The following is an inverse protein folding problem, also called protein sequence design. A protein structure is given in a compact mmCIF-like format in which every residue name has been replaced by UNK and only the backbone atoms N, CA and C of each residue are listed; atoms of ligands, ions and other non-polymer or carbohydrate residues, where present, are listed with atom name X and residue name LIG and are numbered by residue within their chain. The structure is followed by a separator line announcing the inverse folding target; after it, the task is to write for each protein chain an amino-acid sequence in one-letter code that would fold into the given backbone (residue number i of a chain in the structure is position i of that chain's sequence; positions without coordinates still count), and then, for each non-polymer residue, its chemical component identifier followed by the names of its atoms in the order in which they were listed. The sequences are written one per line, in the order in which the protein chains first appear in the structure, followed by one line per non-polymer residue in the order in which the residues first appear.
data_IF_916138687897
#
_entry.id   IF_916138687897
#
_cell.length_a   1.000
_cell.length_b   1.000
_cell.length_c   1.000
_cell.angle_alpha   90.00
_cell.angle_beta   90.00
_cell.angle_gamma   90.00
#
_symmetry.space_group_name_H-M   'P 1'
#
loop_
_entity.id
_entity.type
_entity.pdbx_description
1 polymer ?
#
# COMPACT_ATOMS: atom_id res chain seq x y z
N UNK A 1 32.49 10.34 -55.07
CA UNK A 1 31.42 11.04 -54.26
C UNK A 1 31.32 9.90 -53.57
N UNK A 2 31.67 10.10 -51.85
CA UNK A 2 31.59 9.31 -50.77
C UNK A 2 30.78 9.60 -50.04
N UNK A 3 29.49 9.00 -49.72
CA UNK A 3 28.60 8.51 -48.84
C UNK A 3 28.41 9.28 -47.53
N UNK A 4 28.09 10.25 -46.99
CA UNK A 4 28.25 10.37 -45.37
C UNK A 4 27.71 9.56 -44.27
N UNK A 5 28.19 9.27 -43.62
CA UNK A 5 27.30 8.26 -42.76
C UNK A 5 25.79 8.87 -41.92
N UNK A 6 25.06 7.92 -42.09
CA UNK A 6 24.14 8.00 -41.36
C UNK A 6 24.13 8.37 -40.18
N UNK A 7 23.59 9.58 -39.62
CA UNK A 7 23.37 9.60 -37.59
C UNK A 7 22.21 9.02 -37.36
N UNK A 8 22.50 7.93 -36.07
CA UNK A 8 21.40 7.67 -35.63
C UNK A 8 20.37 8.38 -34.69
N UNK A 9 19.43 7.98 -34.58
CA UNK A 9 18.36 9.14 -34.49
C UNK A 9 18.16 8.94 -33.32
N UNK A 10 18.05 10.70 -32.33
CA UNK A 10 18.06 10.18 -30.86
C UNK A 10 16.85 9.71 -30.43
N UNK A 11 15.77 9.44 -30.63
CA UNK A 11 14.63 9.10 -30.41
C UNK A 11 14.27 7.67 -29.83
N UNK A 12 15.24 6.60 -30.13
CA UNK A 12 15.28 5.39 -29.60
C UNK A 12 15.99 5.08 -28.24
N UNK A 13 17.05 6.39 -27.62
CA UNK A 13 17.55 6.03 -26.51
C UNK A 13 16.34 6.56 -25.65
N UNK A 14 15.02 7.60 -25.57
CA UNK A 14 14.48 8.12 -24.58
C UNK A 14 13.66 8.06 -24.71
N UNK A 15 13.19 6.42 -25.69
CA UNK A 15 11.78 5.44 -25.35
C UNK A 15 11.60 4.80 -24.64
N UNK A 16 13.10 3.34 -24.09
CA UNK A 16 13.37 3.11 -23.03
C UNK A 16 13.00 3.73 -21.59
N UNK A 17 13.83 4.92 -21.12
CA UNK A 17 13.42 5.73 -20.03
C UNK A 17 11.80 6.12 -19.68
N UNK A 18 11.62 6.42 -20.84
CA UNK A 18 9.94 6.89 -20.50
C UNK A 18 8.72 5.54 -20.63
N UNK A 19 8.93 4.42 -21.16
CA UNK A 19 8.34 3.66 -20.53
C UNK A 19 8.85 2.85 -19.67
N UNK A 20 9.82 2.86 -18.95
CA UNK A 20 10.37 1.76 -17.64
C UNK A 20 9.62 3.29 -16.93
N UNK A 21 9.59 4.22 -16.74
CA UNK A 21 8.94 5.60 -15.99
C UNK A 21 6.93 5.09 -16.13
N UNK A 22 6.53 5.18 -17.40
CA UNK A 22 5.07 4.57 -17.29
C UNK A 22 4.81 3.49 -16.39
N UNK A 23 5.90 2.11 -16.47
CA UNK A 23 5.73 1.01 -16.01
C UNK A 23 5.96 1.11 -14.28
N UNK A 24 6.69 1.84 -14.04
CA UNK A 24 7.03 2.46 -12.48
C UNK A 24 5.96 3.21 -11.67
N UNK A 25 4.93 4.07 -12.77
CA UNK A 25 3.80 4.81 -12.38
C UNK A 25 2.81 3.88 -12.39
N UNK A 26 2.67 2.72 -13.21
CA UNK A 26 1.37 2.45 -13.84
C UNK A 26 0.81 1.31 -12.19
N UNK A 27 2.20 0.78 -11.42
CA UNK A 27 2.16 0.18 -10.35
C UNK A 27 1.15 0.53 -9.53
N UNK A 28 1.78 1.59 -9.26
CA UNK A 28 1.35 2.20 -7.70
C UNK A 28 0.07 2.88 -7.98
N UNK A 29 -0.34 3.27 -9.54
CA UNK A 29 -1.64 4.22 -9.96
C UNK A 29 -2.99 3.13 -9.79
N UNK A 30 -2.15 1.60 -9.82
CA UNK A 30 -3.22 0.61 -9.92
C UNK A 30 -4.14 -0.10 -8.55
N UNK A 31 -2.72 0.33 -7.69
CA UNK A 31 -2.68 0.24 -6.28
C UNK A 31 -3.95 1.18 -5.37
N UNK A 32 -3.51 2.48 -6.35
CA UNK A 32 -4.11 3.24 -5.49
C UNK A 32 -6.12 2.95 -6.17
N UNK A 33 -6.24 2.86 -7.31
CA UNK A 33 -7.54 2.30 -8.13
C UNK A 33 -8.16 1.16 -6.96
N UNK A 34 -7.39 0.18 -6.95
CA UNK A 34 -8.08 -0.82 -5.97
C UNK A 34 -8.38 -0.18 -4.57
N UNK A 35 -7.72 0.13 -3.70
CA UNK A 35 -7.88 0.74 -2.34
C UNK A 35 -8.70 1.68 -2.07
N UNK A 36 -8.71 2.55 -2.79
CA UNK A 36 -9.36 4.00 -2.21
C UNK A 36 -11.08 3.78 -2.32
N UNK A 37 -11.36 3.23 -3.66
CA UNK A 37 -12.89 3.30 -3.68
C UNK A 37 -13.66 2.48 -3.03
N UNK A 38 -12.57 1.91 -2.12
CA UNK A 38 -13.14 0.57 -1.26
C UNK A 38 -13.09 1.24 0.02
N UNK A 39 -12.13 2.03 0.46
CA UNK A 39 -11.41 3.00 1.70
C UNK A 39 -12.76 3.42 1.75
N UNK A 40 -13.31 4.61 0.62
CA UNK A 40 -14.21 5.67 0.72
C UNK A 40 -15.32 5.31 0.80
N UNK A 41 -16.28 4.01 0.57
CA UNK A 41 -17.19 3.04 0.82
C UNK A 41 -17.26 2.43 1.85
N UNK A 42 -16.04 2.21 2.63
CA UNK A 42 -15.78 1.45 3.67
C UNK A 42 -17.04 2.29 5.02
N UNK A 43 -16.82 3.53 5.33
CA UNK A 43 -17.70 4.41 6.43
C UNK A 43 -16.89 4.31 7.53
N UNK A 44 -15.61 4.29 7.23
CA UNK A 44 -14.59 3.64 8.38
C UNK A 44 -14.45 5.40 8.77
N UNK A 45 -14.06 5.55 10.26
CA UNK A 45 -13.40 6.58 11.03
C UNK A 45 -12.20 6.84 11.11
N UNK A 46 -11.76 8.19 11.35
CA UNK A 46 -10.38 8.69 11.36
C UNK A 46 -9.56 8.05 10.73
N UNK A 47 -9.40 9.41 9.51
CA UNK A 47 -8.83 8.99 8.05
C UNK A 47 -7.56 8.88 8.14
N UNK A 48 -6.64 9.54 9.72
CA UNK A 48 -4.93 9.80 10.45
C UNK A 48 -5.22 8.92 11.61
N UNK A 49 -4.56 7.83 11.49
CA UNK A 49 -4.09 7.24 13.42
C UNK A 49 -5.53 6.59 13.62
N UNK A 50 -6.57 6.34 12.63
CA UNK A 50 -8.05 5.58 13.21
C UNK A 50 -8.18 4.59 12.13
N UNK A 51 -9.37 3.54 12.63
CA UNK A 51 -10.44 2.56 11.58
C UNK A 51 -10.08 2.55 9.66
N UNK A 52 -10.16 3.94 9.45
CA UNK A 52 -10.16 4.35 8.60
C UNK A 52 -8.81 4.12 7.31
N UNK A 53 -7.37 4.52 8.33
CA UNK A 53 -6.26 4.29 8.18
C UNK A 53 -5.50 3.23 8.48
N UNK A 54 -6.07 2.39 9.24
CA UNK A 54 -5.54 0.81 9.46
C UNK A 54 -6.45 0.25 8.33
N UNK A 55 -7.64 0.16 7.92
CA UNK A 55 -8.34 -0.21 6.75
C UNK A 55 -7.20 0.25 5.40
N UNK A 56 -7.06 1.55 5.68
CA UNK A 56 -6.28 1.75 3.96
C UNK A 56 -4.71 1.34 3.84
N UNK A 57 -3.79 0.78 5.27
CA UNK A 57 -2.76 0.55 4.95
C UNK A 57 -2.54 -1.69 4.56
N UNK A 58 -3.55 -1.98 5.37
CA UNK A 58 -3.73 -2.98 5.65
C UNK A 58 -4.01 -3.49 3.98
N UNK A 59 -5.33 -2.87 3.16
CA UNK A 59 -5.55 -3.11 1.49
C UNK A 59 -4.23 -2.53 1.02
N UNK A 60 -3.57 -1.72 1.26
CA UNK A 60 -3.02 -1.49 -0.06
C UNK A 60 -1.57 -2.38 0.03
N UNK A 61 -1.62 -3.36 1.68
CA UNK A 61 -0.60 -4.03 1.28
C UNK A 61 -0.94 -5.36 1.39
N UNK A 62 -1.95 -5.65 1.54
CA UNK A 62 -2.74 -6.81 0.68
C UNK A 62 -2.92 -7.00 -0.34
N UNK A 63 -3.16 -6.20 -0.80
CA UNK A 63 -3.65 -6.09 -2.96
C UNK A 63 -1.75 -5.95 -3.31
N UNK A 64 -0.83 -5.35 -2.62
CA UNK A 64 0.38 -5.49 -3.31
C UNK A 64 1.04 -6.99 -2.83
N UNK A 65 1.04 -7.46 -1.55
CA UNK A 65 1.27 -9.09 -1.36
C UNK A 65 0.74 -9.91 -2.84
N UNK A 66 -1.11 -9.51 -2.76
CA UNK A 66 -1.55 -10.40 -3.82
C UNK A 66 -1.39 -10.50 -5.27
N UNK A 67 -1.09 -9.47 -5.38
CA UNK A 67 -0.64 -9.39 -7.18
C UNK A 67 0.47 -9.09 -7.29
N UNK A 68 1.76 -9.03 -6.14
CA UNK A 68 3.70 -9.16 -6.41
C UNK A 68 4.15 -10.10 -5.45
N UNK A 69 3.74 -9.65 -4.48
CA UNK A 69 4.61 -10.33 -3.47
C UNK A 69 4.90 -9.65 -2.06
N UNK A 70 4.84 -10.17 -0.82
CA UNK A 70 4.85 -9.90 0.90
C UNK A 70 6.22 -8.83 0.59
N UNK A 71 7.21 -9.49 0.23
CA UNK A 71 8.68 -8.67 0.22
C UNK A 71 8.42 -7.46 -0.74
N UNK A 72 7.63 -6.99 -1.28
CA UNK A 72 7.74 -6.02 -1.82
C UNK A 72 6.80 -5.02 -0.87
N UNK A 73 5.86 -5.46 -0.28
CA UNK A 73 5.52 -4.80 1.08
C UNK A 73 6.83 -4.60 2.19
N UNK A 74 7.12 -5.39 2.01
CA UNK A 74 8.67 -5.25 3.69
C UNK A 74 9.41 -3.64 3.22
N UNK A 75 9.37 -4.31 1.89
CA UNK A 75 10.38 -2.82 1.15
C UNK A 75 10.11 -1.60 1.09
N UNK A 76 8.44 -1.43 0.92
CA UNK A 76 8.21 -0.22 0.88
C UNK A 76 7.81 0.19 2.26
N UNK A 77 7.32 -0.46 3.19
CA UNK A 77 7.11 -0.24 4.64
C UNK A 77 8.49 0.54 5.00
N UNK A 78 9.43 -0.63 4.79
CA UNK A 78 11.04 -0.15 5.33
C UNK A 78 11.47 1.41 4.88
N UNK A 79 11.08 1.64 3.52
CA UNK A 79 11.40 3.28 3.01
C UNK A 79 10.84 4.42 3.43
N UNK A 80 9.30 3.46 3.05
CA UNK A 80 8.48 4.87 3.93
C UNK A 80 8.02 4.85 5.27
N UNK A 81 7.60 4.14 5.43
CA UNK A 81 7.60 3.95 6.95
C UNK A 81 8.43 3.59 8.42
N UNK A 82 9.91 3.50 7.74
CA UNK A 82 11.01 3.30 8.34
C UNK A 82 11.14 2.25 8.92
N UNK A 83 10.68 0.77 9.25
CA UNK A 83 9.98 0.43 9.58
C UNK A 83 9.50 0.53 10.98
N UNK A 84 8.26 1.76 11.08
CA UNK A 84 7.52 2.09 12.37
C UNK A 84 8.59 2.79 12.94
N UNK A 85 10.13 3.18 12.70
CA UNK A 85 10.60 3.76 13.57
C UNK A 85 10.08 5.40 13.91
N UNK A 86 10.30 5.84 14.64
CA UNK A 86 10.44 7.41 15.30
C UNK A 86 9.12 7.83 15.83
N UNK A 87 7.86 7.68 15.04
CA UNK A 87 6.38 7.65 15.94
C UNK A 87 5.26 6.73 16.00
N UNK A 88 4.59 6.39 16.52
CA UNK A 88 3.74 5.89 16.85
C UNK A 88 2.90 5.52 15.60
N UNK A 89 2.24 6.66 14.85
CA UNK A 89 1.79 6.68 13.76
C UNK A 89 2.11 5.67 12.87
N UNK A 90 3.77 5.55 12.57
CA UNK A 90 4.44 4.56 11.66
C UNK A 90 4.12 3.11 12.16
N UNK A 91 4.75 3.27 13.28
CA UNK A 91 4.73 1.75 14.10
C UNK A 91 3.42 1.20 13.88
N UNK A 92 2.12 1.79 14.22
CA UNK A 92 0.84 0.87 13.27
C UNK A 92 0.64 0.78 12.29
N UNK A 93 0.86 1.86 11.61
CA UNK A 93 1.02 1.74 10.07
C UNK A 93 2.28 0.64 9.36
N UNK A 94 3.29 0.25 9.80
CA UNK A 94 4.28 -1.11 9.87
C UNK A 94 3.41 -1.92 10.00
N UNK A 95 2.52 -2.16 11.60
CA UNK A 95 2.31 -3.43 12.33
C UNK A 95 0.83 -4.03 10.93
N UNK A 96 -0.03 -2.65 10.55
CA UNK A 96 -1.31 -3.14 9.81
C UNK A 96 -0.66 -3.74 8.30
N UNK A 97 0.56 -3.09 8.22
CA UNK A 97 0.89 -3.61 6.73
C UNK A 97 1.65 -4.65 6.44
N UNK A 98 1.65 -5.60 7.65
CA UNK A 98 2.14 -6.56 7.74
C UNK A 98 1.49 -7.66 7.81
N UNK A 99 0.26 -7.60 8.93
CA UNK A 99 -1.03 -8.00 9.06
C UNK A 99 -1.48 -8.24 7.28
N UNK A 100 -1.87 -6.82 6.77
CA UNK A 100 -2.01 -6.69 5.55
C UNK A 100 -1.30 -7.88 4.55
N UNK A 101 -0.39 -7.97 4.45
CA UNK A 101 0.30 -8.28 3.85
C UNK A 101 0.72 -10.46 3.93
N UNK A 102 -0.17 -10.46 4.88
CA UNK A 102 0.14 -12.32 5.21
C UNK A 102 -1.32 -12.20 4.81
N UNK A 103 -2.37 -11.73 4.85
CA UNK A 103 -3.84 -11.86 4.06
C UNK A 103 -3.84 -11.98 2.30
N UNK A 104 -3.54 -11.08 2.01
CA UNK A 104 -3.12 -10.86 0.74
C UNK A 104 -2.16 -12.35 0.44
N UNK A 105 -1.38 -12.55 1.11
CA UNK A 105 -0.12 -13.65 0.56
C UNK A 105 -0.68 -15.08 0.65
N UNK A 106 -1.96 -15.06 1.52
CA UNK A 106 -2.28 -16.37 1.30
C UNK A 106 -3.67 -16.44 1.17
N UNK A 107 -4.72 -15.35 0.28
CA UNK A 107 -5.62 -15.41 -0.45
C UNK A 107 -6.17 -16.10 -1.42
N UNK A 108 -7.21 -16.63 -1.21
CA UNK A 108 -8.13 -17.27 -2.58
C UNK A 108 -8.15 -16.66 -3.61
N UNK A 109 -8.75 -15.80 -3.18
CA UNK A 109 -9.27 -14.83 -4.55
C UNK A 109 -9.34 -13.09 -3.93
N UNK A 110 -9.36 -12.48 -5.15
CA UNK A 110 -9.34 -11.12 -4.61
C UNK A 110 -10.35 -10.61 -3.72
N UNK A 111 -11.81 -11.51 -3.79
CA UNK A 111 -12.83 -10.86 -3.02
C UNK A 111 -12.30 -11.54 -1.86
N UNK A 112 -11.97 -12.46 -1.57
CA UNK A 112 -11.73 -13.18 -0.25
C UNK A 112 -10.49 -12.21 0.51
N UNK A 113 -9.88 -11.81 -0.26
CA UNK A 113 -8.25 -10.67 0.19
C UNK A 113 -9.45 -9.20 0.71
N UNK A 114 -10.32 -8.96 0.18
CA UNK A 114 -10.71 -7.99 0.91
C UNK A 114 -11.83 -7.81 1.81
N UNK A 115 -12.57 -9.13 1.74
CA UNK A 115 -13.57 -9.40 3.13
C UNK A 115 -12.33 -9.73 4.26
N UNK A 116 -11.45 -10.39 3.75
CA UNK A 116 -10.87 -10.65 5.12
C UNK A 116 -9.97 -9.46 5.65
N UNK A 117 -9.48 -8.53 4.76
CA UNK A 117 -8.76 -7.34 4.90
C UNK A 117 -9.82 -6.45 6.14
N UNK A 118 -11.15 -6.37 5.47
CA UNK A 118 -12.23 -5.34 5.99
C UNK A 118 -12.86 -6.24 7.57
N UNK A 119 -12.42 -7.77 7.42
CA UNK A 119 -13.07 -8.48 9.05
C UNK A 119 -11.47 -8.10 9.82
N UNK A 120 -10.52 -7.99 9.62
CA UNK A 120 -9.57 -8.08 10.70
C UNK A 120 -9.76 -6.69 10.88
N UNK A 121 -9.95 -5.51 10.43
CA UNK A 121 -10.17 -3.90 10.51
C UNK A 121 -11.40 -4.36 11.76
N UNK A 122 -12.69 -4.60 11.51
CA UNK A 122 -13.51 -4.98 12.15
C UNK A 122 -13.15 -5.61 13.73
N UNK A 123 -12.45 -6.38 13.50
CA UNK A 123 -11.85 -7.30 14.79
C UNK A 123 -10.87 -6.49 15.50
N UNK A 124 -10.42 -5.40 15.02
CA UNK A 124 -8.92 -4.62 15.13
C UNK A 124 -9.73 -3.83 16.79
N UNK A 125 -8.40 -3.18 17.58
CA UNK A 125 -8.84 -2.53 18.69
C UNK A 125 -8.06 -1.30 18.82
N UNK A 126 -8.17 -0.49 19.71
CA UNK A 126 -7.26 0.48 19.95
C UNK A 126 -6.17 -0.06 20.83
N UNK A 127 -4.18 0.15 20.16
CA UNK A 127 -3.43 0.12 20.86
C UNK A 127 -3.45 -1.60 21.04
N UNK A 128 -3.82 -2.43 19.96
CA UNK A 128 -4.13 -3.87 20.07
C UNK A 128 -2.25 -3.88 20.26
N UNK A 129 -2.14 -4.95 21.39
CA UNK A 129 -0.58 -5.75 21.13
C UNK A 129 -0.43 -7.10 20.13
N UNK A 130 -1.55 -7.52 20.50
CA UNK A 130 -1.44 -8.64 19.24
C UNK A 130 -0.13 -9.16 18.06
N UNK A 131 0.12 -9.36 17.50
CA UNK A 131 0.84 -9.49 16.22
C UNK A 131 -0.10 -9.89 15.33
N UNK A 132 -1.28 -10.63 15.10
CA UNK A 132 -2.11 -10.74 14.68
C UNK A 132 -3.97 -10.08 14.81
N UNK A 133 -3.68 -9.14 14.96
CA UNK A 133 -4.98 -8.22 15.72
C UNK A 133 -4.76 -6.91 14.96
N UNK A 134 -5.23 -6.19 13.87
CA UNK A 134 -5.18 -4.86 13.53
C UNK A 134 -5.38 -3.83 14.72
N UNK A 135 -4.25 -2.71 14.67
CA UNK A 135 -4.56 -1.68 15.54
C UNK A 135 -4.80 -0.11 14.96
N UNK A 136 -5.29 0.31 16.00
CA UNK A 136 -5.22 1.83 15.80
C UNK A 136 -5.02 2.72 16.93
N UNK A 137 -5.08 4.45 16.73
CA UNK A 137 -4.36 4.79 18.41
C UNK A 137 -5.84 5.41 18.61
N UNK A 138 -5.39 5.47 19.52
CA UNK A 138 -6.81 6.31 20.63
C UNK A 138 -7.55 7.46 19.99
N UNK A 139 -9.23 7.79 19.94
CA UNK A 139 -9.23 9.04 19.21
C UNK A 139 -9.01 9.95 19.29
N UNK A 140 -8.59 10.60 20.45
CA UNK A 140 -8.02 11.75 20.76
C UNK A 140 -6.67 11.95 20.23
N UNK A 141 -5.98 10.60 19.42
CA UNK A 141 -5.11 10.90 18.54
C UNK A 141 -5.23 10.93 16.89
N UNK A 142 -6.33 10.99 16.28
CA UNK A 142 -7.32 10.49 14.91
C UNK A 142 -7.16 12.46 14.55
N UNK A 143 -6.88 12.24 13.31
CA UNK A 143 -6.80 13.63 12.26
C UNK A 143 -8.05 13.47 10.99
N UNK A 144 -8.97 13.86 11.22
CA UNK A 144 -10.11 13.90 10.39
C UNK A 144 -9.17 14.47 8.90
N UNK A 145 -8.60 13.79 8.24
CA UNK A 145 -7.93 14.09 7.11
C UNK A 145 -7.77 13.11 5.90
N UNK A 146 -7.64 13.10 4.98
CA UNK A 146 -7.62 12.00 3.82
C UNK A 146 -6.40 11.42 3.47
N UNK A 147 -5.28 12.44 4.24
CA UNK A 147 -3.51 12.01 4.41
C UNK A 147 -3.46 12.46 5.35
#
# INVERSE_FOLDING_TARGET
MAAAPAMPSPTRRWRWPATALLVLAAYPAFVLGAVYPQWLSAGLPGGRDGPADAYRHSLASAVVAYTLSPRCVDWVTAVMERDGRGTASRAMDAHNNRIGARIGATASSWAAMQREVRAAVDHGAIDARSSDQITWRAPAAWQDRLY
#
